data_IF_175199392463
#
_entry.id   IF_175199392463
#
_cell.length_a   1.000
_cell.length_b   1.000
_cell.length_c   1.000
_cell.angle_alpha   90.00
_cell.angle_beta   90.00
_cell.angle_gamma   90.00
#
_symmetry.space_group_name_H-M   'P 1'
#
loop_
_entity.id
_entity.type
_entity.pdbx_description
1 polymer ?
#
# COMPACT_ATOMS: atom_id res chain seq x y z
N UNK A 1 -17.24 -2.01 19.65
CA UNK A 1 -17.63 -0.98 18.38
C UNK A 1 -17.69 0.27 18.78
N UNK A 2 -17.03 0.98 17.83
CA UNK A 2 -16.81 3.02 17.92
C UNK A 2 -18.00 2.98 16.85
N UNK A 3 -19.19 4.02 17.42
CA UNK A 3 -20.10 4.87 16.29
C UNK A 3 -19.46 5.77 15.69
N UNK A 4 -18.80 5.84 14.64
CA UNK A 4 -17.97 6.62 14.05
C UNK A 4 -18.61 6.89 12.33
N UNK A 5 -18.90 8.46 12.34
CA UNK A 5 -19.30 8.80 10.88
C UNK A 5 -18.81 8.63 9.36
N UNK A 6 -18.48 8.43 8.27
CA UNK A 6 -18.11 8.42 7.29
C UNK A 6 -17.19 9.56 7.35
N UNK A 7 -17.36 10.59 7.24
CA UNK A 7 -16.47 12.07 7.81
C UNK A 7 -15.60 11.72 9.26
N UNK A 8 -15.44 11.16 10.20
CA UNK A 8 -14.94 11.33 11.57
C UNK A 8 -13.91 10.35 10.99
N UNK A 9 -14.39 9.28 10.42
CA UNK A 9 -13.28 7.90 9.87
C UNK A 9 -11.89 8.73 9.24
N UNK A 10 -11.94 9.70 8.34
CA UNK A 10 -11.57 10.58 7.78
C UNK A 10 -10.62 11.21 8.55
N UNK A 11 -11.48 12.43 8.77
CA UNK A 11 -10.44 13.02 10.30
C UNK A 11 -9.82 12.07 11.26
N UNK A 12 -10.29 11.50 11.92
CA UNK A 12 -9.18 10.41 12.41
C UNK A 12 -8.03 9.61 11.84
N UNK A 13 -8.15 9.56 10.66
CA UNK A 13 -7.09 8.66 9.42
C UNK A 13 -5.90 9.63 9.69
N UNK A 14 -5.96 11.29 9.27
CA UNK A 14 -5.13 12.04 9.21
C UNK A 14 -4.35 12.37 10.52
N UNK A 15 -5.39 12.79 11.80
CA UNK A 15 -4.96 12.57 12.70
C UNK A 15 -3.91 11.92 13.18
N UNK A 16 -4.26 10.74 13.55
CA UNK A 16 -3.61 9.98 13.64
C UNK A 16 -2.30 9.26 13.01
N UNK A 17 -2.30 10.24 11.53
CA UNK A 17 -1.46 9.81 10.64
C UNK A 17 0.01 11.23 11.18
N UNK A 18 -0.68 12.19 11.36
CA UNK A 18 0.26 13.61 11.87
C UNK A 18 0.91 12.56 13.65
N UNK A 19 0.21 12.14 14.24
CA UNK A 19 0.32 11.23 15.25
C UNK A 19 1.57 10.56 15.41
N UNK A 20 1.49 9.99 14.63
CA UNK A 20 2.36 8.85 14.07
C UNK A 20 3.88 9.62 13.87
N UNK A 21 3.44 10.20 12.72
CA UNK A 21 5.15 11.23 12.33
C UNK A 21 5.50 12.01 13.90
N UNK A 22 5.06 12.18 14.58
CA UNK A 22 5.26 13.54 15.74
C UNK A 22 5.54 12.25 16.47
N UNK A 23 4.99 11.26 17.57
CA UNK A 23 5.21 9.98 18.30
C UNK A 23 6.28 9.09 17.56
N UNK A 24 6.40 8.82 16.33
CA UNK A 24 7.40 6.97 15.71
C UNK A 24 8.73 8.14 14.76
N UNK A 25 9.01 9.43 15.23
CA UNK A 25 9.64 10.02 13.92
C UNK A 25 10.92 9.15 13.83
N UNK A 26 11.54 8.45 14.41
CA UNK A 26 12.68 7.35 14.01
C UNK A 26 11.97 6.02 13.16
N UNK A 27 10.82 5.90 13.13
CA UNK A 27 10.52 4.86 12.38
C UNK A 27 10.14 4.99 10.86
N UNK A 28 9.45 6.67 11.21
CA UNK A 28 8.84 6.96 9.61
C UNK A 28 10.38 7.88 9.16
N UNK A 29 11.40 8.26 9.95
CA UNK A 29 12.69 8.94 9.23
C UNK A 29 13.78 7.41 8.24
N UNK A 30 13.56 6.70 9.49
CA UNK A 30 14.17 5.11 9.20
C UNK A 30 13.86 4.39 7.85
N UNK A 31 12.26 4.61 7.47
CA UNK A 31 10.96 4.04 6.78
C UNK A 31 11.64 4.63 5.55
N UNK A 32 11.76 6.30 5.41
CA UNK A 32 12.41 7.11 4.46
C UNK A 32 13.15 6.62 4.03
N UNK A 33 14.41 6.49 4.91
CA UNK A 33 15.52 6.53 4.39
C UNK A 33 15.63 4.82 3.82
N UNK A 34 15.11 3.79 4.32
CA UNK A 34 15.36 2.55 3.41
C UNK A 34 14.57 2.75 2.18
N UNK A 35 13.73 3.55 2.30
CA UNK A 35 12.57 3.58 0.89
C UNK A 35 13.38 4.22 -0.41
N UNK A 36 14.07 5.44 -0.19
CA UNK A 36 14.55 6.21 -0.89
C UNK A 36 16.29 5.56 -1.30
N UNK A 37 16.92 4.93 -0.60
CA UNK A 37 18.14 4.19 -0.87
C UNK A 37 17.13 2.97 -2.08
N UNK A 38 16.40 2.32 -1.36
CA UNK A 38 16.20 0.82 -2.21
C UNK A 38 15.04 1.16 -3.67
N UNK A 39 14.57 2.69 -3.50
CA UNK A 39 13.61 3.47 -4.30
C UNK A 39 15.18 3.27 -6.03
N UNK A 40 15.97 4.17 -5.12
CA UNK A 40 17.36 4.24 -6.15
C UNK A 40 17.67 3.33 -6.69
N UNK A 41 17.97 2.42 -6.12
CA UNK A 41 18.66 1.36 -6.57
C UNK A 41 17.78 0.22 -7.35
N UNK A 42 16.29 0.41 -7.41
CA UNK A 42 15.47 -0.17 -8.35
C UNK A 42 14.93 0.37 -9.42
N UNK A 43 15.42 2.16 -9.42
CA UNK A 43 15.68 2.46 -10.53
C UNK A 43 17.01 2.37 -11.76
N UNK A 44 17.80 2.27 -10.54
CA UNK A 44 19.10 2.07 -11.23
C UNK A 44 19.45 0.74 -12.60
N UNK A 45 18.20 -0.44 -12.00
CA UNK A 45 17.89 -1.51 -13.13
C UNK A 45 16.74 -1.59 -14.07
N UNK A 46 16.43 -0.18 -14.55
CA UNK A 46 15.14 -0.05 -15.64
C UNK A 46 16.19 0.39 -16.54
N UNK A 47 15.48 0.12 -17.61
CA UNK A 47 16.09 0.92 -19.00
C UNK A 47 15.72 1.96 -18.86
N UNK A 48 16.55 3.44 -19.70
CA UNK A 48 16.42 4.74 -19.42
C UNK A 48 15.79 4.67 -20.82
N UNK A 49 14.65 5.56 -21.48
CA UNK A 49 13.86 5.64 -22.39
C UNK A 49 15.12 6.76 -23.32
N UNK A 50 15.17 6.00 -24.73
CA UNK A 50 15.86 6.95 -25.37
C UNK A 50 17.39 6.56 -24.97
N UNK A 51 17.98 5.87 -24.66
CA UNK A 51 19.53 5.76 -24.12
C UNK A 51 20.11 4.16 -24.77
N UNK A 52 19.05 3.76 -25.30
CA UNK A 52 19.34 2.78 -26.54
C UNK A 52 19.88 1.22 -25.49
N UNK A 53 20.95 1.26 -24.49
CA UNK A 53 21.71 0.86 -23.85
C UNK A 53 20.68 -0.37 -22.68
N UNK A 54 20.61 -1.66 -22.80
CA UNK A 54 20.00 -2.46 -21.78
C UNK A 54 20.78 -2.56 -20.64
N UNK A 55 20.21 -2.04 -19.43
CA UNK A 55 21.03 -2.55 -18.26
C UNK A 55 21.87 -3.90 -18.17
N UNK A 56 22.75 -3.70 -17.80
CA UNK A 56 23.30 -5.25 -17.36
C UNK A 56 22.27 -5.95 -16.64
N UNK A 57 22.58 -7.64 -16.48
CA UNK A 57 21.78 -8.42 -16.25
C UNK A 57 22.04 -8.24 -14.63
N UNK A 58 23.05 -8.27 -14.22
CA UNK A 58 23.45 -7.59 -13.06
C UNK A 58 22.71 -7.08 -12.22
N UNK A 59 22.21 -5.40 -12.59
CA UNK A 59 21.79 -4.10 -11.87
C UNK A 59 20.08 -4.75 -12.70
N UNK A 60 19.54 -5.24 -13.33
CA UNK A 60 18.30 -5.56 -13.33
C UNK A 60 18.30 -6.43 -12.25
N UNK A 61 18.98 -7.73 -11.91
CA UNK A 61 18.91 -8.22 -10.34
C UNK A 61 19.01 -7.50 -9.66
N UNK A 62 19.69 -6.95 -9.60
CA UNK A 62 19.54 -5.72 -8.33
C UNK A 62 18.67 -4.89 -7.94
N UNK A 63 17.95 -4.33 -8.87
CA UNK A 63 16.73 -3.34 -8.93
C UNK A 63 15.73 -4.36 -8.82
N UNK A 64 15.42 -5.27 -8.79
CA UNK A 64 14.60 -6.61 -8.66
C UNK A 64 14.32 -6.61 -7.20
N UNK A 65 15.83 -7.12 -6.63
CA UNK A 65 15.99 -7.51 -5.58
C UNK A 65 15.16 -6.29 -3.96
N UNK A 66 16.17 -5.01 -4.76
CA UNK A 66 15.83 -3.82 -4.21
C UNK A 66 14.36 -3.93 -4.07
N UNK A 67 13.45 -4.36 -5.34
CA UNK A 67 11.45 -4.12 -5.24
C UNK A 67 11.29 -4.64 -3.90
N UNK A 68 11.73 -6.20 -3.70
CA UNK A 68 11.26 -7.54 -3.09
C UNK A 68 11.40 -6.08 -1.46
N UNK A 69 12.94 -5.89 -1.47
CA UNK A 69 12.93 -5.45 -0.17
C UNK A 69 12.25 -4.52 0.15
N UNK A 70 12.09 -3.18 -1.13
CA UNK A 70 10.84 -2.16 -0.54
C UNK A 70 9.65 -2.49 -0.02
N UNK A 71 9.39 -3.72 -1.26
CA UNK A 71 7.82 -4.14 -0.27
C UNK A 71 8.18 -5.04 0.67
N UNK A 72 9.10 -5.30 1.24
CA UNK A 72 9.41 -6.08 3.22
C UNK A 72 9.17 -4.85 3.80
N UNK A 73 9.70 -3.49 3.08
CA UNK A 73 9.73 -2.10 4.46
C UNK A 73 8.28 -1.38 3.85
N UNK A 74 8.06 -1.53 3.07
CA UNK A 74 6.26 -1.54 2.96
C UNK A 74 5.48 -1.83 3.89
N UNK A 75 5.47 -3.18 3.93
CA UNK A 75 4.70 -4.21 4.98
C UNK A 75 4.49 -3.60 6.35
N UNK A 76 6.50 -4.15 6.42
CA UNK A 76 7.08 -3.43 8.08
C UNK A 76 6.32 -2.11 8.50
N UNK A 77 6.47 -0.85 7.77
CA UNK A 77 5.42 0.04 8.06
C UNK A 77 4.50 0.08 7.93
N UNK A 78 3.95 -0.47 7.40
CA UNK A 78 1.96 -0.73 7.60
C UNK A 78 1.78 -1.45 8.82
N UNK A 79 2.63 -2.17 8.92
CA UNK A 79 2.59 -3.07 10.32
C UNK A 79 2.69 -2.25 11.46
N UNK A 80 3.62 -1.24 11.57
CA UNK A 80 3.99 -0.73 12.46
C UNK A 80 2.58 0.43 12.85
N UNK A 81 1.97 1.08 11.54
CA UNK A 81 1.08 2.13 11.68
C UNK A 81 -0.43 1.05 12.34
N UNK A 82 -0.62 0.15 11.86
CA UNK A 82 -1.86 -0.58 12.42
C UNK A 82 -1.60 -0.61 13.66
N UNK A 83 -0.46 -1.22 14.43
CA UNK A 83 -0.27 -1.48 15.61
C UNK A 83 -0.21 -0.11 16.70
N UNK A 84 0.48 1.00 16.30
CA UNK A 84 0.31 2.35 16.56
C UNK A 84 -1.02 2.61 16.83
N UNK A 85 -2.02 2.68 15.46
CA UNK A 85 -3.04 2.99 15.94
C UNK A 85 -4.22 2.29 16.43
N UNK A 86 -3.84 1.06 16.57
CA UNK A 86 -5.18 0.22 16.86
C UNK A 86 -4.48 -0.34 18.46
N UNK A 87 -3.20 -0.76 18.81
CA UNK A 87 -2.91 -0.78 20.34
C UNK A 87 -2.06 0.19 21.18
N UNK A 88 -1.81 1.39 19.93
CA UNK A 88 -1.21 2.59 20.69
C UNK A 88 0.64 1.85 20.94
N UNK A 89 0.88 1.07 20.24
CA UNK A 89 2.03 1.01 20.43
C UNK A 89 3.44 2.00 19.69
N UNK A 90 4.34 2.36 20.37
CA UNK A 90 5.28 3.14 19.79
C UNK A 90 6.62 2.18 18.88
N UNK A 91 7.57 2.94 19.08
CA UNK A 91 9.03 2.29 18.35
C UNK A 91 9.19 0.64 18.68
N UNK A 92 8.87 0.10 20.17
CA UNK A 92 9.06 -0.96 20.58
C UNK A 92 7.81 -1.99 20.42
N UNK A 93 8.27 -3.15 20.29
CA UNK A 93 8.79 -4.28 19.30
C UNK A 93 9.39 -4.04 18.10
N UNK A 94 10.73 -3.65 17.83
CA UNK A 94 10.58 -3.26 16.15
C UNK A 94 9.93 -4.62 15.57
N UNK A 95 10.52 -5.99 15.93
CA UNK A 95 9.20 -6.62 15.34
C UNK A 95 8.53 -7.43 16.26
N UNK A 96 7.15 -7.02 16.14
CA UNK A 96 6.33 -7.60 17.18
C UNK A 96 5.92 -9.35 17.02
N UNK A 97 5.98 -10.29 18.04
CA UNK A 97 5.96 -11.69 17.96
C UNK A 97 6.94 -12.25 16.78
N UNK A 98 7.83 -12.20 17.20
CA UNK A 98 9.03 -12.52 16.11
C UNK A 98 8.80 -12.36 14.45
N UNK A 99 8.00 -11.41 14.16
CA UNK A 99 7.63 -11.53 12.74
C UNK A 99 7.02 -12.38 12.34
N UNK A 100 6.07 -12.84 13.60
CA UNK A 100 4.72 -13.73 12.84
C UNK A 100 3.25 -12.89 11.90
N UNK A 101 3.18 -11.60 12.77
CA UNK A 101 2.27 -10.91 12.26
C UNK A 101 2.60 -10.95 10.71
N UNK A 102 3.96 -10.09 10.50
CA UNK A 102 4.55 -9.54 9.26
C UNK A 102 4.55 -10.79 7.81
N UNK A 103 4.92 -11.65 8.97
CA UNK A 103 5.05 -13.36 8.01
C UNK A 103 3.58 -13.41 7.69
N UNK A 104 2.53 -13.37 8.40
CA UNK A 104 0.81 -13.53 7.97
C UNK A 104 0.20 -12.60 6.83
N UNK A 105 0.57 -11.03 7.09
CA UNK A 105 0.29 -10.37 6.25
C UNK A 105 1.24 -10.45 4.95
N UNK A 106 2.86 -10.91 4.29
CA UNK A 106 3.18 -10.87 3.74
C UNK A 106 2.29 -12.21 2.61
N UNK A 107 2.17 -12.90 3.66
CA UNK A 107 1.08 -14.60 2.97
C UNK A 107 -0.07 -14.10 2.09
N UNK A 108 -0.62 -13.09 2.96
CA UNK A 108 -2.19 -12.53 2.17
C UNK A 108 -1.47 -11.97 1.08
N UNK A 109 -0.90 -10.98 0.85
CA UNK A 109 0.00 -10.24 -0.06
C UNK A 109 0.12 -11.21 -1.08
N UNK A 110 1.46 -12.29 -1.07
CA UNK A 110 1.69 -13.30 -2.02
C UNK A 110 0.13 -13.82 -2.39
N UNK A 111 -0.61 -14.05 -1.70
CA UNK A 111 -1.83 -14.87 -1.98
C UNK A 111 -2.68 -14.14 -3.52
N UNK A 112 -2.62 -12.93 -2.87
CA UNK A 112 -3.51 -11.62 -3.34
C UNK A 112 -2.50 -11.65 -4.89
N UNK A 113 -1.64 -11.21 -4.90
CA UNK A 113 -0.43 -11.46 -5.82
C UNK A 113 -0.64 -12.47 -6.94
N UNK A 114 -0.45 -13.64 -6.73
CA UNK A 114 -0.65 -14.89 -7.22
C UNK A 114 -2.44 -14.84 -7.61
N UNK A 115 -3.73 -14.09 -7.19
CA UNK A 115 -4.80 -14.34 -7.49
C UNK A 115 -5.35 -13.44 -8.77
N UNK A 116 -4.42 -11.99 -8.42
CA UNK A 116 -3.98 -11.12 -9.73
C UNK A 116 -3.51 -11.57 -11.07
N UNK A 117 -2.25 -12.03 -10.73
CA UNK A 117 -1.89 -12.60 -11.92
C UNK A 117 -1.99 -13.91 -12.42
N UNK A 118 -2.94 -14.48 -11.61
CA UNK A 118 -3.89 -15.84 -12.14
C UNK A 118 -5.08 -14.86 -13.29
N UNK A 119 -5.94 -14.29 -12.40
CA UNK A 119 -6.89 -13.91 -13.39
C UNK A 119 -7.12 -13.01 -14.34
N UNK A 120 -5.60 -12.22 -14.18
CA UNK A 120 -5.40 -10.85 -15.36
C UNK A 120 -5.02 -12.08 -16.72
N UNK A 121 -4.04 -13.34 -16.06
CA UNK A 121 -3.57 -13.60 -17.31
C UNK A 121 -4.55 -14.78 -17.58
N UNK A 122 -5.27 -15.41 -17.14
CA UNK A 122 -6.55 -16.47 -17.25
C UNK A 122 -7.76 -15.76 -18.08
N UNK A 123 -7.97 -13.99 -18.09
CA UNK A 123 -8.91 -13.23 -18.30
C UNK A 123 -8.25 -12.87 -20.18
N UNK A 124 -7.14 -12.58 -20.01
CA UNK A 124 -6.35 -12.36 -21.16
C UNK A 124 -6.03 -13.45 -22.21
N UNK A 125 -5.80 -14.46 -21.64
CA UNK A 125 -5.35 -15.84 -22.70
C UNK A 125 -7.32 -16.29 -22.86
N UNK A 126 -8.36 -16.16 -21.97
CA UNK A 126 -9.66 -16.38 -22.37
C UNK A 126 -10.67 -15.69 -23.32
N UNK A 127 -9.85 -14.32 -23.59
CA UNK A 127 -10.23 -12.74 -24.28
C UNK A 127 -9.62 -12.61 -25.54
N UNK A 128 -8.11 -13.18 -25.77
CA UNK A 128 -7.76 -13.04 -26.47
C UNK A 128 -7.87 -11.49 -27.14
N UNK A 129 -7.55 -9.68 -26.40
CA UNK A 129 -7.54 -9.33 -26.88
C UNK A 129 -7.11 -8.88 -28.74
N UNK A 130 -7.72 -8.24 -29.61
CA UNK A 130 -6.65 -8.33 -30.50
C UNK A 130 -6.55 -6.38 -30.99
N UNK A 131 -7.54 -5.57 -30.66
CA UNK A 131 -6.98 -4.09 -30.09
C UNK A 131 -6.99 -3.55 -29.14
N UNK A 132 -6.51 -2.57 -28.80
CA UNK A 132 -6.05 -1.73 -27.98
C UNK A 132 -7.16 -1.37 -27.15
N UNK A 133 -8.66 -1.00 -27.98
CA UNK A 133 -9.40 -1.00 -26.92
C UNK A 133 -9.93 -2.44 -26.29
N UNK A 134 -9.96 -3.25 -26.95
CA UNK A 134 -10.38 -4.46 -25.96
C UNK A 134 -9.20 -5.12 -25.06
N UNK A 135 -8.04 -4.37 -25.36
CA UNK A 135 -6.96 -4.81 -24.31
C UNK A 135 -7.16 -3.42 -22.87
N UNK A 136 -7.76 -2.21 -23.04
CA UNK A 136 -7.82 -1.50 -22.66
C UNK A 136 -9.39 -1.93 -21.42
N UNK A 137 -10.53 -2.54 -22.26
CA UNK A 137 -11.64 -2.94 -21.66
C UNK A 137 -11.38 -4.02 -20.98
N UNK A 138 -10.48 -5.30 -20.98
CA UNK A 138 -10.18 -6.05 -20.35
C UNK A 138 -9.19 -5.50 -18.85
N UNK A 139 -8.99 -4.70 -19.28
CA UNK A 139 -7.61 -3.70 -17.96
C UNK A 139 -8.66 -3.21 -17.38
N UNK A 140 -9.57 -2.57 -18.00
CA UNK A 140 -11.07 -2.38 -16.74
C UNK A 140 -11.84 -3.44 -15.93
N UNK A 141 -11.99 -4.37 -16.78
CA UNK A 141 -12.43 -5.40 -15.66
C UNK A 141 -11.72 -6.11 -14.84
N UNK A 142 -10.49 -6.37 -15.00
CA UNK A 142 -9.27 -6.46 -14.47
C UNK A 142 -9.52 -5.68 -13.03
N UNK A 143 -9.49 -4.60 -12.96
CA UNK A 143 -9.14 -3.38 -12.27
C UNK A 143 -10.37 -3.21 -11.31
N UNK A 144 -11.65 -3.52 -12.01
CA UNK A 144 -13.20 -3.62 -10.86
C UNK A 144 -12.82 -4.69 -9.94
N UNK A 145 -12.20 -6.01 -10.86
CA UNK A 145 -12.26 -7.13 -9.99
C UNK A 145 -11.39 -7.07 -8.63
N UNK A 146 -10.29 -6.60 -9.29
CA UNK A 146 -8.98 -6.36 -8.27
C UNK A 146 -9.83 -5.04 -7.16
N UNK A 147 -10.31 -4.03 -7.17
CA UNK A 147 -10.88 -3.21 -6.44
C UNK A 147 -11.55 -3.77 -5.29
N UNK A 148 -12.59 -4.84 -6.06
CA UNK A 148 -13.90 -5.60 -5.59
C UNK A 148 -13.55 -6.38 -4.52
N UNK A 149 -12.55 -7.21 -4.80
CA UNK A 149 -11.40 -8.33 -4.02
C UNK A 149 -10.90 -7.22 -3.27
N UNK A 150 -9.83 -6.14 -3.30
CA UNK A 150 -9.38 -5.62 -2.12
C UNK A 150 -9.55 -4.92 -1.47
N UNK A 151 -10.95 -4.27 -1.58
CA UNK A 151 -11.65 -3.85 -0.32
C UNK A 151 -12.43 -4.54 0.50
N UNK A 152 -12.68 -5.87 -0.22
CA UNK A 152 -13.31 -6.93 1.06
C UNK A 152 -12.68 -7.38 1.87
N UNK A 153 -10.76 -7.85 1.46
CA UNK A 153 -9.94 -8.28 1.87
C UNK A 153 -9.54 -7.09 3.18
N UNK A 154 -9.55 -5.70 2.59
CA UNK A 154 -8.73 -5.00 2.87
C UNK A 154 -8.88 -5.02 5.17
N UNK A 155 -9.64 -5.49 5.48
CA UNK A 155 -9.63 -5.36 7.16
C UNK A 155 -9.11 -6.48 7.06
N UNK A 156 -8.60 -7.53 6.82
CA UNK A 156 -7.40 -8.52 7.36
C UNK A 156 -6.20 -7.97 7.57
N UNK A 157 -5.77 -7.16 6.45
CA UNK A 157 -4.65 -6.47 7.08
C UNK A 157 -4.61 -5.99 8.47
N UNK A 158 -5.38 -5.21 9.34
CA UNK A 158 -5.38 -4.35 10.57
C UNK A 158 -5.46 -5.75 11.52
N UNK A 159 -6.36 -6.52 11.07
CA UNK A 159 -6.59 -7.61 11.96
C UNK A 159 -4.97 -8.77 12.26
N UNK A 160 -4.58 -9.02 11.16
CA UNK A 160 -3.56 -9.72 11.26
C UNK A 160 -2.50 -9.04 11.77
N UNK A 161 -2.24 -7.60 11.68
CA UNK A 161 -1.31 -6.91 11.93
C UNK A 161 -1.25 -7.05 14.06
N UNK A 162 -2.24 -7.15 14.38
CA UNK A 162 -3.12 -7.22 16.23
C UNK A 162 -3.32 -8.48 16.49
N UNK A 163 -2.15 -9.82 15.56
CA UNK A 163 -1.94 -11.01 15.40
C UNK A 163 -3.45 -11.58 15.71
N UNK A 164 -4.63 -11.59 14.56
CA UNK A 164 -5.76 -11.76 14.59
C UNK A 164 -5.80 -12.87 13.52
N UNK A 165 -6.62 -14.05 13.38
CA UNK A 165 -6.57 -15.06 12.57
C UNK A 165 -6.77 -14.60 11.51
N UNK A 166 -6.29 -15.53 10.05
CA UNK A 166 -6.14 -15.26 8.69
C UNK A 166 -7.62 -16.12 8.33
N UNK A 167 -8.93 -15.35 8.40
CA UNK A 167 -10.11 -15.67 7.77
C UNK A 167 -11.05 -14.49 7.02
N UNK A 168 -10.56 -15.34 5.83
CA UNK A 168 -11.49 -14.82 4.79
C UNK A 168 -12.64 -14.36 4.62
N UNK A 169 -13.55 -15.51 4.94
CA UNK A 169 -15.15 -15.52 4.93
C UNK A 169 -15.50 -14.33 6.54
N UNK A 170 -14.77 -14.27 7.42
CA UNK A 170 -15.32 -13.17 8.44
C UNK A 170 -14.93 -11.91 7.93
N UNK A 171 -13.74 -11.54 6.91
CA UNK A 171 -13.28 -10.36 6.53
C UNK A 171 -14.77 -9.71 5.61
N UNK A 172 -15.06 -10.76 4.71
CA UNK A 172 -16.15 -11.01 3.63
C UNK A 172 -17.60 -10.91 4.38
N UNK A 173 -17.78 -11.02 5.67
CA UNK A 173 -19.26 -10.21 6.05
C UNK A 173 -18.87 -9.39 6.76
N UNK A 174 -17.83 -8.92 7.45
CA UNK A 174 -17.36 -7.96 7.94
C UNK A 174 -17.82 -6.55 7.31
N UNK A 175 -17.14 -6.61 5.95
CA UNK A 175 -17.34 -5.71 4.35
C UNK A 175 -18.63 -5.35 4.08
N UNK A 176 -19.10 -7.04 4.15
CA UNK A 176 -20.44 -7.18 3.41
C UNK A 176 -21.44 -5.72 3.59
N UNK A 177 -22.36 -5.48 2.33
CA UNK A 177 -23.23 -4.16 2.59
C UNK A 177 -22.41 -2.71 3.23
N UNK A 178 -21.15 -2.22 3.34
CA UNK A 178 -20.20 -1.50 3.42
C UNK A 178 -19.38 -1.16 2.28
N UNK A 179 -18.99 -1.68 1.41
CA UNK A 179 -18.27 -1.66 0.31
C UNK A 179 -18.06 -0.17 0.10
N UNK A 180 -18.39 0.60 -0.57
CA UNK A 180 -18.60 2.17 -0.56
C UNK A 180 -17.95 2.86 0.14
N UNK A 181 -18.41 2.49 1.68
CA UNK A 181 -17.83 3.43 2.57
C UNK A 181 -16.51 2.42 2.81
N UNK A 182 -16.43 1.66 3.19
CA UNK A 182 -14.64 1.16 3.19
C UNK A 182 -13.84 2.09 2.04
N UNK A 183 -14.28 1.94 0.64
CA UNK A 183 -13.81 2.17 -0.49
C UNK A 183 -13.41 3.42 -0.50
N UNK A 184 -14.74 4.43 -0.31
CA UNK A 184 -14.34 5.60 0.02
C UNK A 184 -13.97 6.62 0.97
N UNK A 185 -14.03 5.98 2.18
CA UNK A 185 -13.21 6.40 3.20
C UNK A 185 -11.49 6.02 2.72
N UNK A 186 -10.77 5.56 2.47
CA UNK A 186 -9.79 5.30 1.75
C UNK A 186 -9.26 5.93 0.80
N UNK A 187 -10.62 6.30 -0.29
CA UNK A 187 -10.26 7.11 -1.33
C UNK A 187 -10.30 8.75 -0.72
N UNK A 188 -10.89 8.88 0.12
CA UNK A 188 -11.29 10.43 0.57
C UNK A 188 -9.59 10.94 1.53
N UNK A 189 -9.77 9.19 2.30
CA UNK A 189 -8.35 10.17 2.84
C UNK A 189 -7.35 10.28 1.77
N UNK A 190 -6.87 9.71 1.26
CA UNK A 190 -5.77 9.69 0.23
C UNK A 190 -5.72 11.09 -1.38
N UNK A 191 -7.41 11.44 -1.17
CA UNK A 191 -7.07 12.37 -2.27
C UNK A 191 -6.49 13.49 -2.14
N UNK A 192 -5.80 13.97 -0.73
CA UNK A 192 -5.51 15.59 -0.91
C UNK A 192 -4.26 15.01 -1.30
N UNK A 193 -3.12 13.69 -1.11
CA UNK A 193 -1.98 13.40 -1.37
C UNK A 193 -2.10 13.06 -3.47
N UNK A 194 -3.13 12.83 -3.85
CA UNK A 194 -3.32 12.48 -4.96
C UNK A 194 -3.63 13.98 -5.43
N UNK A 195 -4.14 15.14 -5.25
CA UNK A 195 -4.04 16.33 -5.88
C UNK A 195 -3.36 16.99 -5.83
N UNK A 196 -2.25 17.00 -4.90
CA UNK A 196 -0.93 17.63 -4.67
C UNK A 196 0.15 16.79 -6.27
N UNK A 197 0.07 15.53 -6.06
CA UNK A 197 0.42 15.04 -7.16
C UNK A 197 0.35 15.30 -8.52
N UNK A 198 -1.04 15.44 -8.22
CA UNK A 198 -1.68 16.29 -9.81
C UNK A 198 -0.76 17.78 -10.21
N UNK A 199 -1.19 18.07 -9.31
CA UNK A 199 -0.47 19.92 -9.24
C UNK A 199 0.91 19.85 -9.30
N UNK A 200 1.76 19.21 -9.02
CA UNK A 200 2.97 18.91 -9.17
C UNK A 200 3.00 18.26 -10.48
N UNK A 201 2.85 17.66 -11.25
CA UNK A 201 2.67 16.77 -12.70
C UNK A 201 2.60 18.00 -13.22
N UNK A 202 1.38 19.03 -13.02
CA UNK A 202 0.85 20.12 -13.71
C UNK A 202 1.61 20.96 -14.36
N UNK A 203 2.68 21.60 -12.48
CA UNK A 203 3.41 22.16 -12.61
C UNK A 203 5.00 22.03 -12.94
N UNK A 204 5.54 20.96 -13.51
CA UNK A 204 6.59 20.33 -13.48
C UNK A 204 6.31 20.55 -15.55
N UNK A 205 4.96 20.11 -15.87
CA UNK A 205 5.08 20.43 -17.35
C UNK A 205 4.78 21.84 -17.88
N UNK A 206 4.24 22.57 -17.10
CA UNK A 206 4.12 24.26 -16.99
C UNK A 206 5.73 24.23 -16.67
N UNK A 207 6.68 23.99 -16.19
CA UNK A 207 7.84 24.67 -15.98
C UNK A 207 8.43 24.18 -17.54
N UNK A 208 8.26 23.29 -18.44
CA UNK A 208 9.21 23.07 -19.63
C UNK A 208 10.31 22.09 -19.13
N UNK A 209 9.59 21.46 -18.25
CA UNK A 209 10.55 19.75 -17.73
C UNK A 209 10.23 18.92 -18.69
N UNK A 210 10.92 18.58 -19.41
CA UNK A 210 10.86 17.41 -20.23
C UNK A 210 11.12 16.70 -19.57
N UNK A 211 10.42 15.26 -20.50
CA UNK A 211 10.83 13.29 -19.52
C UNK A 211 12.18 13.59 -19.78
N UNK A 212 13.56 14.05 -21.23
CA UNK A 212 14.60 13.90 -21.43
C UNK A 212 15.52 14.87 -19.87
N UNK A 213 15.36 15.97 -19.69
CA UNK A 213 15.99 16.20 -18.44
C UNK A 213 15.74 16.18 -17.44
N UNK A 214 14.76 15.22 -17.02
CA UNK A 214 14.61 14.21 -15.71
C UNK A 214 15.34 13.07 -16.10
N UNK A 215 16.30 12.70 -16.72
CA UNK A 215 17.06 11.62 -16.93
C UNK A 215 17.66 11.60 -16.59
N UNK A 216 18.62 12.99 -16.06
CA UNK A 216 20.36 13.61 -15.39
C UNK A 216 19.96 12.75 -13.81
N UNK A 217 21.25 12.47 -13.62
CA UNK A 217 21.18 11.54 -12.40
C UNK A 217 20.90 12.66 -11.13
N UNK A 218 20.91 13.32 -10.98
CA UNK A 218 20.20 14.62 -9.93
C UNK A 218 18.51 14.41 -9.99
N UNK A 219 18.45 14.74 -11.13
CA UNK A 219 16.78 14.73 -11.45
C UNK A 219 16.40 13.00 -10.75
N UNK A 220 16.72 11.90 -11.53
CA UNK A 220 16.55 10.73 -10.89
C UNK A 220 16.01 10.41 -9.25
N UNK A 221 17.44 11.43 -8.34
CA UNK A 221 17.29 10.78 -7.01
C UNK A 221 16.64 11.96 -5.49
N UNK A 222 16.03 13.30 -7.10
CA UNK A 222 14.83 13.95 -6.47
C UNK A 222 13.99 13.40 -6.83
N UNK A 223 13.60 12.56 -7.67
CA UNK A 223 12.31 11.51 -7.90
C UNK A 223 12.21 10.78 -6.88
N UNK A 224 12.93 9.82 -6.48
CA UNK A 224 13.64 9.08 -6.10
C UNK A 224 13.26 9.42 -4.13
N UNK A 225 13.18 10.23 -4.20
CA UNK A 225 12.98 11.42 -2.77
C UNK A 225 11.43 11.34 -2.69
N UNK A 226 11.22 12.40 -3.62
CA UNK A 226 9.77 12.81 -3.87
C UNK A 226 9.06 11.72 -4.02
N UNK A 227 9.32 10.81 -4.52
CA UNK A 227 8.46 9.45 -4.55
C UNK A 227 8.02 8.87 -3.34
N UNK A 228 9.38 8.31 -2.54
CA UNK A 228 9.49 7.99 -1.03
C UNK A 228 8.76 8.27 -0.23
N UNK A 229 8.72 9.78 -0.23
CA UNK A 229 7.69 10.79 0.52
C UNK A 229 6.35 10.65 0.17
N UNK A 230 6.16 10.49 -1.06
CA UNK A 230 4.59 10.11 -1.37
C UNK A 230 4.11 8.68 -1.15
N UNK A 231 5.07 7.88 -1.26
CA UNK A 231 4.66 6.41 -0.66
C UNK A 231 4.70 6.15 0.84
N UNK A 232 5.42 6.62 1.40
CA UNK A 232 5.00 6.90 2.65
C UNK A 232 4.04 7.76 3.09
N UNK A 233 3.60 8.93 2.73
CA UNK A 233 2.52 9.77 3.15
C UNK A 233 1.47 8.81 2.80
N UNK A 234 1.23 8.16 1.64
CA UNK A 234 0.18 7.25 1.14
C UNK A 234 0.08 6.00 2.19
N UNK A 235 1.31 5.20 2.32
CA UNK A 235 1.08 4.13 3.37
C UNK A 235 0.38 4.88 4.35
N UNK A 236 1.17 5.61 5.08
CA UNK A 236 0.06 5.83 6.29
C UNK A 236 -1.28 6.25 6.17
N UNK A 237 -1.79 7.24 5.61
CA UNK A 237 -3.02 7.48 5.56
C UNK A 237 -3.74 6.40 4.72
N UNK A 238 -3.62 5.47 4.32
CA UNK A 238 -4.15 4.41 3.68
C UNK A 238 -4.22 3.43 4.80
N UNK A 239 -2.91 2.88 5.60
CA UNK A 239 -3.55 1.86 7.06
C UNK A 239 -3.88 2.70 8.20
N UNK A 240 -3.76 4.16 8.49
CA UNK A 240 -4.82 4.48 9.25
C UNK A 240 -5.96 4.77 9.57
N UNK A 241 -6.28 4.98 7.91
CA UNK A 241 -7.37 4.97 7.65
C UNK A 241 -8.56 3.60 7.90
N UNK A 242 -7.70 2.24 6.98
CA UNK A 242 -7.82 1.06 7.63
C UNK A 242 -7.77 0.33 8.68
N UNK A 243 -6.90 1.11 9.98
CA UNK A 243 -7.48 0.94 11.46
C UNK A 243 -9.01 1.22 11.55
N UNK A 244 -9.17 2.18 11.54
CA UNK A 244 -10.22 3.25 11.57
C UNK A 244 -11.37 2.66 11.19
N UNK A 245 -11.13 2.38 9.92
CA UNK A 245 -12.19 1.14 9.58
C UNK A 245 -12.72 -0.03 9.93
N UNK A 246 -11.43 -0.59 10.59
CA UNK A 246 -11.27 -2.04 11.03
C UNK A 246 -11.93 -1.74 12.81
N UNK A 247 -11.65 -0.92 13.21
CA UNK A 247 -12.14 -0.30 14.57
C UNK A 247 -13.81 -0.12 14.53
N UNK A 248 -14.42 0.31 13.39
CA UNK A 248 -16.05 0.53 12.82
C UNK A 248 -16.74 -0.93 12.31
N UNK A 249 -15.82 -1.78 11.72
CA UNK A 249 -16.43 -2.77 10.77
C UNK A 249 -16.32 -4.11 11.45
N UNK A 250 -15.20 -3.88 12.39
CA UNK A 250 -14.91 -5.53 12.24
C UNK A 250 -15.40 -6.25 13.36
N UNK A 251 -16.63 -6.96 13.34
CA UNK A 251 -17.48 -7.78 14.32
C UNK A 251 -17.38 -9.39 14.24
N UNK A 252 -16.99 -9.72 13.02
CA UNK A 252 -16.48 -11.52 13.02
C UNK A 252 -15.15 -11.27 13.32
N UNK A 253 -14.57 -11.01 12.50
CA UNK A 253 -12.67 -10.83 12.37
C UNK A 253 -11.81 -10.49 14.19
N UNK A 254 -13.08 -9.07 14.80
CA UNK A 254 -12.78 -9.14 16.22
C UNK A 254 -12.69 -10.27 17.21
N UNK A 255 -13.58 -10.89 17.16
CA UNK A 255 -14.53 -11.90 17.87
C UNK A 255 -13.53 -13.18 17.73
N UNK A 256 -12.90 -13.30 16.28
CA UNK A 256 -12.45 -14.44 16.03
C UNK A 256 -10.72 -14.68 16.41
N UNK A 257 -10.11 -13.01 16.53
CA UNK A 257 -8.77 -13.17 17.82
C UNK A 257 -8.93 -13.42 19.11
N UNK A 258 -10.25 -13.28 19.90
CA UNK A 258 -10.77 -13.06 21.07
C UNK A 258 -10.13 -14.88 21.72
N UNK A 259 -10.92 -15.90 20.66
CA UNK A 259 -11.22 -16.95 21.28
C UNK A 259 -9.34 -18.06 21.65
N UNK A 260 -8.59 -17.08 21.26
CA UNK A 260 -7.07 -17.07 21.60
C UNK A 260 -6.70 -17.12 22.53
N UNK A 261 -6.85 -16.40 23.48
CA UNK A 261 -6.39 -15.63 24.68
C UNK A 261 -6.95 -16.26 25.94
N UNK A 262 -7.60 -17.36 26.09
CA UNK A 262 -8.33 -18.34 26.63
C UNK A 262 -7.68 -19.57 26.89
N UNK A 263 -6.81 -20.10 26.15
CA UNK A 263 -5.93 -21.31 26.11
C UNK A 263 -4.63 -21.05 26.73
#
# INVERSE_FOLDING_TARGET
MQQMTFMECVKRAWVSAGEAVTRMPAVVLGAFVLYAALGWLALAGRPIPGEGDVPSAGLILLGNVASIFNALVYLWFTLKVYRFVLLGELTAPVMPNGARPMLRMLGLGVLMCLFFIATGAGLWLALTPQNTASELFLALIVAVIWMFVGVRVSLLYPALAIGGRFSLGAAWRDTQGHFWNLFGVSCVAALPLLVCGVIALIGMGLAGISPAVVQTPGWFMALAIMQSVANLAFALLTSTALAWLYRRYANALGTAGASTHEV
#
